data_IF_875537510359
#
_entry.id   IF_875537510359
#
_cell.length_a   1.000
_cell.length_b   1.000
_cell.length_c   1.000
_cell.angle_alpha   90.00
_cell.angle_beta   90.00
_cell.angle_gamma   90.00
#
_symmetry.space_group_name_H-M   'P 1'
#
loop_
_entity.id
_entity.type
_entity.pdbx_description
1 polymer ?
#
# COMPACT_ATOMS: atom_id res chain seq x y z
N UNK A 1 9.60 -13.26 -4.74
CA UNK A 1 9.45 -12.09 -4.65
C UNK A 1 10.28 -11.25 -4.47
N UNK A 2 10.80 -9.86 -5.29
CA UNK A 2 11.64 -9.27 -4.48
C UNK A 2 11.69 -8.38 -3.15
N UNK A 3 10.52 -8.07 -2.65
CA UNK A 3 10.72 -7.48 -1.81
C UNK A 3 10.22 -8.61 -0.87
N UNK A 4 10.97 -9.37 -0.39
CA UNK A 4 10.55 -10.41 0.61
C UNK A 4 10.50 -10.19 2.21
N UNK A 5 10.94 -8.85 2.66
CA UNK A 5 10.47 -8.07 3.27
C UNK A 5 8.98 -7.57 3.95
N UNK A 6 8.17 -7.38 2.36
CA UNK A 6 7.11 -6.53 2.25
C UNK A 6 5.95 -7.03 3.44
N UNK A 7 5.93 -8.19 3.32
CA UNK A 7 4.56 -8.87 3.98
C UNK A 7 4.72 -8.47 5.51
N UNK A 8 5.87 -8.66 6.10
CA UNK A 8 6.01 -8.81 7.33
C UNK A 8 6.36 -7.29 7.96
N UNK A 9 6.89 -6.75 6.85
CA UNK A 9 6.79 -4.97 7.29
C UNK A 9 5.33 -4.37 7.58
N UNK A 10 4.71 -4.84 6.70
CA UNK A 10 2.98 -4.30 6.77
C UNK A 10 2.61 -5.09 7.95
N UNK A 11 2.97 -6.05 8.38
CA UNK A 11 2.14 -6.64 9.40
C UNK A 11 2.66 -6.14 11.01
N UNK A 12 3.96 -5.80 10.78
CA UNK A 12 4.65 -5.10 12.37
C UNK A 12 4.52 -4.02 12.10
N UNK A 13 3.20 -3.00 11.89
CA UNK A 13 2.72 -1.89 11.73
C UNK A 13 1.35 -1.65 12.67
N UNK A 14 1.26 -0.76 13.94
CA UNK A 14 0.52 -1.35 14.95
C UNK A 14 -0.81 -1.44 14.48
N UNK A 15 -1.29 -2.47 14.72
CA UNK A 15 -3.02 -2.34 14.13
C UNK A 15 -3.41 -3.15 13.52
N UNK A 16 -2.26 -3.61 12.31
CA UNK A 16 -2.50 -3.56 10.73
C UNK A 16 -2.92 -5.57 10.80
N UNK A 17 -4.02 -5.73 9.88
CA UNK A 17 -4.50 -7.10 9.97
C UNK A 17 -4.31 -7.01 8.45
N UNK A 18 -4.43 -8.70 7.76
CA UNK A 18 -4.22 -9.21 6.41
C UNK A 18 -5.61 -9.97 6.19
N UNK A 19 -6.11 -9.55 5.01
CA UNK A 19 -6.90 -10.70 4.58
C UNK A 19 -7.05 -11.22 3.47
N UNK A 20 -7.57 -11.82 2.47
CA UNK A 20 -7.62 -11.90 1.58
C UNK A 20 -8.81 -11.79 0.69
N UNK A 21 -9.30 -10.94 -0.45
CA UNK A 21 -10.41 -10.66 -1.14
C UNK A 21 -10.58 -11.22 -2.25
N UNK A 22 -11.35 -12.57 -2.56
CA UNK A 22 -11.03 -13.89 -3.19
C UNK A 22 -11.50 -13.33 -4.82
N UNK A 23 -12.56 -12.49 -4.81
CA UNK A 23 -13.08 -11.91 -6.06
C UNK A 23 -12.30 -10.70 -6.93
N UNK A 24 -11.63 -10.19 -5.97
CA UNK A 24 -10.45 -9.35 -6.42
C UNK A 24 -9.28 -10.17 -6.69
N UNK A 25 -8.79 -10.92 -6.08
CA UNK A 25 -7.62 -11.51 -5.79
C UNK A 25 -6.71 -11.06 -5.31
N UNK A 26 -7.00 -9.97 -4.32
CA UNK A 26 -6.16 -9.02 -3.71
C UNK A 26 -5.43 -9.35 -2.15
N UNK A 27 -4.74 -9.33 -2.02
CA UNK A 27 -3.67 -9.49 -0.32
C UNK A 27 -4.09 -8.06 0.42
N UNK A 28 -5.36 -8.00 1.11
CA UNK A 28 -5.32 -6.35 1.80
C UNK A 28 -4.98 -6.47 3.26
N UNK A 29 -4.13 -5.30 3.17
CA UNK A 29 -3.49 -4.41 4.60
C UNK A 29 -4.07 -4.20 5.23
N UNK A 30 -4.80 -4.43 6.36
CA UNK A 30 -6.32 -2.98 7.06
C UNK A 30 -5.70 -2.70 8.50
N UNK A 31 -6.54 -1.71 8.53
CA UNK A 31 -5.87 -0.91 10.08
C UNK A 31 -8.04 -0.63 10.39
N UNK A 32 -8.03 -1.28 11.61
CA UNK A 32 -9.80 -1.46 11.84
C UNK A 32 -10.66 -1.19 10.38
N UNK A 33 -10.04 -2.01 9.58
CA UNK A 33 -11.33 -2.15 8.58
C UNK A 33 -10.96 -1.27 7.56
N UNK A 34 -10.11 -0.15 7.48
CA UNK A 34 -9.46 0.81 6.89
C UNK A 34 -8.30 0.29 5.36
N UNK A 35 -8.73 0.48 4.42
CA UNK A 35 -7.30 -0.22 3.66
C UNK A 35 -5.75 0.80 3.82
N UNK A 36 -4.66 -0.09 3.72
CA UNK A 36 -4.03 0.70 3.44
C UNK A 36 -2.88 0.30 2.36
N UNK A 37 -2.68 -1.10 2.01
CA UNK A 37 -2.27 -1.44 1.13
C UNK A 37 -3.12 -2.94 0.78
N UNK A 38 -2.86 -3.14 -0.63
CA UNK A 38 -2.68 -4.06 -1.37
C UNK A 38 -2.51 -4.90 -2.17
N UNK A 39 -1.84 -5.85 -1.94
CA UNK A 39 -1.15 -6.66 -3.40
C UNK A 39 -1.77 -7.03 -4.07
N UNK A 40 -1.58 -6.91 -5.40
CA UNK A 40 -2.66 -8.10 -6.61
C UNK A 40 -1.48 -8.17 -7.51
N UNK A 41 -1.50 -9.14 -8.76
CA UNK A 41 -1.04 -9.20 -9.38
C UNK A 41 -2.00 -9.38 -11.25
N UNK A 42 -2.52 -7.85 -11.57
CA UNK A 42 -3.21 -7.85 -12.71
C UNK A 42 -2.93 -8.45 -13.63
N UNK A 43 -4.19 -8.80 -14.17
CA UNK A 43 -3.71 -9.17 -16.26
C UNK A 43 -5.79 -8.86 -16.47
N UNK A 44 -5.40 -8.50 -17.81
CA UNK A 44 -6.46 -8.13 -18.97
C UNK A 44 -7.20 -6.74 -18.42
N UNK A 45 -6.00 -5.76 -18.08
CA UNK A 45 -6.24 -4.32 -18.14
C UNK A 45 -6.17 -3.73 -19.64
N UNK A 46 -6.92 -2.39 -19.43
CA UNK A 46 -6.90 -1.39 -20.68
C UNK A 46 -5.30 -1.72 -21.08
N UNK A 47 -4.56 -0.79 -19.73
CA UNK A 47 -3.25 -0.12 -19.38
C UNK A 47 -2.94 -1.46 -19.41
N UNK A 48 -1.46 -1.86 -20.06
CA UNK A 48 -0.70 -2.94 -20.19
C UNK A 48 0.54 -2.52 -19.27
N UNK A 49 0.73 -1.48 -18.99
CA UNK A 49 1.36 -1.07 -17.25
C UNK A 49 1.41 -1.64 -16.25
N UNK A 50 0.20 -2.35 -15.76
CA UNK A 50 -0.05 -3.23 -14.40
C UNK A 50 -0.24 -4.61 -15.11
N UNK A 51 -0.32 -4.98 -16.53
CA UNK A 51 -0.55 -6.68 -16.75
C UNK A 51 1.04 -7.22 -16.27
N UNK A 52 0.48 -8.56 -15.93
CA UNK A 52 1.93 -9.71 -15.85
C UNK A 52 2.50 -9.02 -14.71
N UNK A 53 2.46 -7.96 -13.71
CA UNK A 53 3.11 -7.26 -12.56
C UNK A 53 2.10 -7.59 -11.41
N UNK A 54 3.11 -8.21 -10.36
CA UNK A 54 2.81 -7.91 -8.84
C UNK A 54 2.77 -6.56 -8.62
N UNK A 55 2.00 -5.99 -7.73
CA UNK A 55 1.88 -4.77 -7.35
C UNK A 55 1.35 -4.53 -6.33
N UNK A 56 1.71 -3.24 -5.71
CA UNK A 56 1.33 -2.70 -4.05
C UNK A 56 0.41 -1.25 -4.36
N UNK A 57 -0.91 -1.71 -4.23
CA UNK A 57 -0.98 -0.01 -4.26
C UNK A 57 -1.28 0.66 -2.38
N UNK A 58 -0.85 1.63 -2.66
CA UNK A 58 -0.46 2.09 -1.15
C UNK A 58 -1.21 3.82 -1.46
N UNK A 59 -1.35 4.07 -0.34
CA UNK A 59 -2.36 5.73 -0.61
C UNK A 59 -1.15 6.51 -0.38
N UNK A 60 -1.48 7.52 -1.26
CA UNK A 60 -0.15 8.99 -0.83
C UNK A 60 -1.02 10.11 -0.93
N UNK A 61 -0.49 11.40 -0.16
CA UNK A 61 -1.15 12.28 -0.54
C UNK A 61 -0.83 13.40 -1.68
N UNK A 62 -1.70 13.89 -2.19
CA UNK A 62 -1.89 13.67 -4.24
C UNK A 62 -0.68 14.45 -4.58
N UNK A 63 -0.06 15.07 -3.88
CA UNK A 63 1.22 15.86 -4.51
C UNK A 63 2.38 15.01 -4.44
N UNK A 64 2.35 14.50 -3.43
CA UNK A 64 3.75 13.32 -3.28
C UNK A 64 3.44 12.39 -4.03
N UNK A 65 2.11 11.72 -4.33
CA UNK A 65 1.85 10.82 -5.10
C UNK A 65 2.30 11.04 -6.67
N UNK A 66 2.36 12.24 -7.41
CA UNK A 66 2.65 13.24 -8.67
C UNK A 66 3.69 12.98 -8.42
N UNK A 67 4.68 13.37 -7.35
CA UNK A 67 6.28 13.33 -7.41
C UNK A 67 6.89 12.07 -7.46
N UNK A 68 6.02 11.42 -7.04
CA UNK A 68 6.63 9.73 -7.10
C UNK A 68 6.68 8.96 -8.12
N UNK A 69 5.56 9.49 -9.09
CA UNK A 69 5.21 9.12 -10.39
C UNK A 69 6.01 9.68 -11.42
N UNK A 70 6.49 11.40 -10.70
CA UNK A 70 7.41 11.63 -12.09
C UNK A 70 8.70 11.03 -11.91
N UNK A 71 9.45 10.59 -11.00
CA UNK A 71 10.62 10.09 -10.23
C UNK A 71 11.21 9.22 -10.28
N UNK A 72 9.91 8.10 -10.49
CA UNK A 72 10.19 6.61 -10.39
C UNK A 72 9.26 6.03 -11.29
N UNK A 73 9.87 5.13 -12.39
CA UNK A 73 9.09 4.47 -13.40
C UNK A 73 8.30 3.40 -12.63
N UNK A 74 8.84 2.63 -11.65
CA UNK A 74 7.87 1.48 -11.23
C UNK A 74 6.83 2.35 -10.43
N UNK A 75 6.42 3.52 -10.58
CA UNK A 75 5.39 3.75 -9.75
C UNK A 75 4.17 4.94 -10.48
N UNK A 76 3.24 4.09 -10.52
CA UNK A 76 1.92 4.14 -11.10
C UNK A 76 1.21 4.79 -10.73
N UNK A 77 -0.69 5.38 -11.63
CA UNK A 77 -1.62 5.56 -10.58
C UNK A 77 -2.01 4.56 -10.25
N UNK A 78 -3.11 4.36 -9.28
CA UNK A 78 -3.57 3.33 -8.18
C UNK A 78 -4.36 2.45 -9.26
N UNK A 79 -4.29 1.25 -8.81
CA UNK A 79 -5.13 0.44 -8.84
C UNK A 79 -6.45 -0.15 -8.61
N UNK A 80 -7.34 0.43 -9.36
CA UNK A 80 -8.49 0.45 -8.91
C UNK A 80 -8.68 1.36 -7.74
N UNK A 81 -8.05 2.05 -7.53
CA UNK A 81 -8.32 3.35 -6.07
C UNK A 81 -8.29 4.45 -6.84
N UNK A 82 -9.06 5.44 -6.17
CA UNK A 82 -8.82 6.59 -6.70
C UNK A 82 -7.57 7.66 -6.84
N UNK A 83 -7.25 7.61 -8.05
CA UNK A 83 -5.53 7.56 -8.43
C UNK A 83 -4.93 9.16 -8.30
N UNK A 84 -5.86 9.94 -7.38
CA UNK A 84 -5.42 11.45 -6.64
C UNK A 84 -4.75 11.05 -5.53
N UNK A 85 -5.54 10.12 -4.74
CA UNK A 85 -4.74 9.28 -3.19
C UNK A 85 -4.26 8.15 -3.53
N UNK A 86 -4.05 7.27 -4.86
CA UNK A 86 -3.26 6.50 -4.72
C UNK A 86 -1.76 5.98 -5.40
N UNK A 87 -0.85 5.35 -4.78
CA UNK A 87 -0.13 5.06 -6.11
C UNK A 87 0.16 3.15 -6.12
N UNK A 88 0.50 2.66 -7.36
CA UNK A 88 0.85 1.48 -7.43
C UNK A 88 1.92 1.04 -7.84
N UNK A 89 2.59 0.45 -7.34
CA UNK A 89 4.28 0.34 -6.95
C UNK A 89 4.30 -1.29 -8.08
N UNK A 90 5.09 -1.46 -8.68
CA UNK A 90 5.28 -2.24 -9.40
C UNK A 90 6.57 -3.23 -8.65
N UNK A 91 6.04 -4.22 -8.35
CA UNK A 91 6.99 -5.60 -7.42
C UNK A 91 8.42 -6.02 -7.77
N UNK A 92 8.49 -6.22 -9.07
CA UNK A 92 8.87 -7.10 -10.07
C UNK A 92 10.01 -5.80 -10.46
N UNK A 93 10.16 -4.53 -10.17
CA UNK A 93 10.90 -3.46 -10.62
C UNK A 93 12.24 -3.14 -10.05
N UNK A 94 12.78 -1.75 -9.89
CA UNK A 94 14.42 -1.85 -9.07
C UNK A 94 14.11 -0.20 -8.38
N UNK A 95 12.78 -0.26 -7.84
CA UNK A 95 13.02 0.72 -6.56
C UNK A 95 13.71 0.47 -5.74
N UNK A 96 14.33 1.39 -4.65
CA UNK A 96 14.90 0.49 -3.85
C UNK A 96 14.18 0.45 -2.77
N UNK A 97 14.10 -0.22 -1.73
CA UNK A 97 13.38 -0.95 -0.54
C UNK A 97 13.78 0.46 0.50
N UNK A 98 14.50 1.26 0.62
CA UNK A 98 14.51 2.00 1.63
C UNK A 98 12.65 3.05 1.09
N UNK A 99 12.78 3.37 -0.33
CA UNK A 99 11.58 3.98 -0.86
C UNK A 99 10.21 3.52 -0.52
N UNK A 100 10.35 2.28 -1.15
CA UNK A 100 9.16 1.44 -0.55
C UNK A 100 8.99 1.52 0.01
N UNK A 101 9.50 0.86 1.38
CA UNK A 101 9.65 1.11 2.74
C UNK A 101 8.38 2.44 3.66
N UNK A 102 9.44 3.36 3.11
CA UNK A 102 8.81 4.73 3.05
C UNK A 102 7.61 5.02 2.78
N UNK A 103 6.98 4.44 1.65
CA UNK A 103 5.79 4.68 0.95
C UNK A 103 4.95 4.14 1.71
N UNK A 104 4.94 2.75 2.15
CA UNK A 104 4.48 1.81 3.05
C UNK A 104 3.97 2.82 4.33
N UNK A 105 5.20 3.07 4.88
CA UNK A 105 5.08 3.55 6.51
C UNK A 105 3.91 4.85 5.82
N UNK A 106 3.81 5.48 5.09
CA UNK A 106 3.18 7.01 4.50
C UNK A 106 1.66 6.08 4.49
N UNK A 107 1.99 5.49 3.61
CA UNK A 107 0.32 4.74 3.32
C UNK A 107 -0.40 4.57 5.08
N UNK A 108 0.29 3.69 5.54
CA UNK A 108 -0.41 3.36 7.23
C UNK A 108 -0.49 4.88 7.77
N UNK A 109 0.25 5.46 7.94
CA UNK A 109 -0.09 6.79 8.49
C UNK A 109 -0.93 7.58 7.94
N UNK A 110 -1.33 8.02 6.85
CA UNK A 110 -2.33 8.27 6.36
C UNK A 110 -4.05 7.80 6.88
N UNK A 111 -3.94 6.57 6.70
CA UNK A 111 -5.09 5.99 7.03
C UNK A 111 -5.14 5.75 8.62
N UNK A 112 -4.23 6.16 9.00
CA UNK A 112 -4.26 5.58 10.94
C UNK A 112 -4.50 6.98 11.13
N UNK A 113 -4.57 7.93 10.60
CA UNK A 113 -4.40 9.69 11.06
C UNK A 113 -6.37 9.89 11.08
N UNK A 114 -6.84 9.50 9.94
CA UNK A 114 -8.15 9.37 9.87
C UNK A 114 -9.41 8.69 10.49
N UNK A 115 -8.76 7.78 11.75
CA UNK A 115 -9.07 7.11 12.57
C UNK A 115 -9.89 7.99 13.56
N UNK A 116 -10.81 8.43 14.43
CA UNK A 116 -10.94 8.89 15.64
C UNK A 116 -9.86 8.66 16.64
N UNK A 117 -9.43 10.14 17.39
CA UNK A 117 -8.97 9.75 18.06
C UNK A 117 -8.66 8.63 19.40
N UNK A 118 -9.78 8.41 19.89
CA UNK A 118 -9.82 7.07 20.65
C UNK A 118 -9.04 6.16 20.20
N UNK A 119 -9.50 5.43 18.76
CA UNK A 119 -9.04 4.57 18.38
C UNK A 119 -7.20 4.49 18.14
N UNK A 120 -6.85 5.28 17.69
CA UNK A 120 -5.11 5.77 17.71
C UNK A 120 -4.73 5.74 18.48
N UNK A 121 -5.74 5.84 20.20
CA UNK A 121 -5.01 5.82 21.51
C UNK A 121 -4.90 3.71 21.58
N UNK A 122 -6.17 3.36 21.04
CA UNK A 122 -6.09 1.94 21.33
C UNK A 122 -5.18 1.23 20.38
N UNK A 123 -5.05 1.26 19.16
CA UNK A 123 -3.61 1.23 18.85
C UNK A 123 -2.20 1.14 19.24
N UNK A 124 -1.95 2.61 19.58
CA UNK A 124 -0.54 3.17 20.50
C UNK A 124 -0.75 2.11 21.32
N UNK A 125 -1.74 1.91 22.48
CA UNK A 125 -1.62 0.87 23.44
C UNK A 125 -1.44 -0.61 23.14
N UNK A 126 -1.52 -1.03 21.93
CA UNK A 126 -1.67 -2.34 21.56
C UNK A 126 -0.41 -2.47 20.97
N UNK A 127 0.50 -1.57 20.46
CA UNK A 127 2.45 -1.95 20.50
C UNK A 127 2.94 -2.14 21.32
N UNK A 128 2.59 -1.59 22.72
CA UNK A 128 3.46 -1.11 23.78
C UNK A 128 2.59 -2.73 24.64
N UNK A 129 1.88 -3.63 24.50
CA UNK A 129 1.53 -5.02 24.82
C UNK A 129 2.12 -5.79 24.46
#
# INVERSE_FOLDING_TARGET
MKYEWLEEFLLSLPGAEKDFKLEWQWERYMIRGKLFAAVCSPSGMKDEAYNGHALVNLKCEPRMAELYRAEYPEVLPGFYCDKRNWNAVLLDGALEDGVLREMCRQSYDLVLAKLPKYVQREIAGEKNS
#
